data_IF_071634211336
#
_entry.id   IF_071634211336
#
_cell.length_a   1.000
_cell.length_b   1.000
_cell.length_c   1.000
_cell.angle_alpha   90.00
_cell.angle_beta   90.00
_cell.angle_gamma   90.00
#
_symmetry.space_group_name_H-M   'P 1'
#
loop_
_entity.id
_entity.type
_entity.pdbx_description
1 polymer ?
#
# COMPACT_ATOMS: atom_id res chain seq x y z
N UNK A 1 19.98 -46.64 -11.21
CA UNK A 1 20.55 -45.37 -10.97
C UNK A 1 20.14 -44.24 -12.31
N UNK A 2 19.57 -43.40 -12.35
CA UNK A 2 19.63 -42.33 -12.75
C UNK A 2 18.51 -40.85 -12.42
N UNK A 3 19.34 -40.05 -12.14
CA UNK A 3 18.77 -38.81 -10.62
C UNK A 3 17.41 -37.80 -11.79
N UNK A 4 16.45 -37.80 -10.93
CA UNK A 4 15.14 -36.52 -11.41
C UNK A 4 15.80 -35.82 -10.76
N UNK A 5 16.66 -35.10 -11.32
CA UNK A 5 16.63 -33.73 -10.69
C UNK A 5 15.96 -32.45 -11.11
N UNK A 6 15.07 -32.23 -10.18
CA UNK A 6 13.46 -31.31 -9.87
C UNK A 6 14.56 -29.55 -10.12
N UNK A 7 14.24 -29.91 -11.61
CA UNK A 7 14.72 -27.85 -11.18
C UNK A 7 13.53 -27.78 -10.86
N UNK A 8 13.58 -27.20 -9.65
CA UNK A 8 12.92 -26.41 -9.08
C UNK A 8 13.99 -24.70 -9.93
N UNK A 9 13.08 -24.53 -10.34
CA UNK A 9 13.01 -23.44 -11.38
C UNK A 9 12.39 -22.22 -10.18
N UNK A 10 13.50 -21.60 -9.01
CA UNK A 10 13.37 -20.87 -8.32
C UNK A 10 13.30 -19.34 -9.33
N UNK A 11 12.00 -19.60 -9.55
CA UNK A 11 10.87 -18.41 -9.84
C UNK A 11 11.76 -16.96 -9.33
N UNK A 12 12.58 -16.27 -9.76
CA UNK A 12 13.35 -15.16 -9.09
C UNK A 12 11.84 -14.24 -8.67
N UNK A 13 11.39 -14.13 -7.75
CA UNK A 13 10.81 -13.23 -7.26
C UNK A 13 11.98 -12.05 -6.79
N UNK A 14 11.70 -11.50 -8.15
CA UNK A 14 12.40 -9.72 -8.40
C UNK A 14 11.21 -9.40 -7.23
N UNK A 15 11.67 -9.06 -5.84
CA UNK A 15 11.52 -8.20 -5.35
C UNK A 15 11.72 -6.73 -5.72
N UNK A 16 11.30 -6.99 -6.30
CA UNK A 16 10.80 -5.33 -6.98
C UNK A 16 10.71 -4.26 -5.59
N UNK A 17 12.26 -3.91 -5.38
CA UNK A 17 11.92 -2.61 -4.16
C UNK A 17 11.16 -1.70 -5.06
N UNK A 18 10.35 -1.50 -5.10
CA UNK A 18 9.52 0.03 -5.38
C UNK A 18 9.64 0.62 -4.19
N UNK A 19 10.30 2.27 -4.80
CA UNK A 19 10.31 3.25 -3.59
C UNK A 19 8.76 3.32 -3.02
N UNK A 20 8.33 3.50 -1.81
CA UNK A 20 7.23 3.23 -1.11
C UNK A 20 7.22 4.88 -0.24
N UNK A 21 5.97 5.72 -0.99
CA UNK A 21 5.08 6.84 -0.04
C UNK A 21 5.08 6.36 1.25
N UNK A 22 5.73 6.32 1.99
CA UNK A 22 4.75 6.61 3.84
C UNK A 22 3.57 7.87 3.83
N UNK A 23 2.42 7.17 3.73
CA UNK A 23 1.64 8.15 4.21
C UNK A 23 1.15 7.80 5.73
N UNK A 24 1.31 8.39 6.70
CA UNK A 24 0.79 8.75 8.49
C UNK A 24 -0.44 9.46 8.56
N UNK A 25 -1.65 8.83 8.68
CA UNK A 25 -3.06 8.84 9.14
C UNK A 25 -4.05 8.89 9.73
N UNK A 26 -4.88 9.07 10.20
CA UNK A 26 -5.64 9.38 11.38
C UNK A 26 -7.00 8.85 11.05
N UNK A 27 -7.70 8.17 11.53
CA UNK A 27 -9.17 8.15 11.00
C UNK A 27 -10.21 9.30 11.75
N UNK A 28 -11.42 9.39 11.09
CA UNK A 28 -11.99 10.10 11.98
C UNK A 28 -12.30 9.28 13.28
N UNK A 29 -12.56 7.90 13.44
CA UNK A 29 -12.89 7.33 14.46
C UNK A 29 -11.54 6.89 15.60
N UNK A 30 -10.57 7.71 15.02
CA UNK A 30 -9.17 7.23 15.90
C UNK A 30 -8.22 6.79 15.52
N UNK A 31 -8.49 5.76 14.64
CA UNK A 31 -7.41 5.45 14.61
C UNK A 31 -5.93 5.39 13.49
N UNK A 32 -5.33 4.94 14.59
CA UNK A 32 -3.71 5.77 13.70
C UNK A 32 -3.36 4.50 12.28
N UNK A 33 -2.93 4.51 11.34
CA UNK A 33 -2.70 4.21 10.17
C UNK A 33 -1.34 4.48 9.79
N UNK A 34 -0.62 3.29 9.27
CA UNK A 34 0.66 3.51 8.36
C UNK A 34 0.74 2.75 7.07
N UNK A 35 0.02 3.69 5.97
CA UNK A 35 -0.03 3.29 4.61
C UNK A 35 1.41 3.58 4.10
N UNK A 36 1.76 2.58 2.82
CA UNK A 36 2.45 2.71 1.93
C UNK A 36 2.31 2.62 0.83
N UNK A 37 2.03 3.14 -0.17
CA UNK A 37 1.92 3.66 -1.23
C UNK A 37 2.94 3.31 -2.47
N UNK A 38 2.58 2.80 -3.58
CA UNK A 38 3.68 3.25 -4.93
C UNK A 38 4.04 4.66 -5.03
N UNK A 39 5.61 4.70 -5.23
CA UNK A 39 5.90 5.93 -5.78
C UNK A 39 5.11 6.69 -7.51
N UNK A 40 4.78 5.42 -8.00
CA UNK A 40 3.41 6.11 -8.98
C UNK A 40 2.61 6.57 -8.82
N UNK A 41 1.66 6.66 -7.66
CA UNK A 41 1.08 7.14 -7.15
C UNK A 41 1.68 8.44 -6.85
N UNK A 42 -0.04 9.74 -7.55
CA UNK A 42 0.34 10.82 -7.14
C UNK A 42 -0.62 11.18 -5.84
N UNK A 43 -0.41 12.26 -5.01
CA UNK A 43 -0.99 12.45 -3.48
C UNK A 43 -2.06 12.70 -3.47
N UNK A 44 -2.82 12.33 -4.83
CA UNK A 44 -4.69 13.01 -5.12
C UNK A 44 -5.05 11.66 -4.93
N UNK A 45 -4.36 10.71 -5.59
CA UNK A 45 -4.71 9.13 -5.50
C UNK A 45 -4.51 8.90 -4.08
N UNK A 46 -3.46 8.83 -3.32
CA UNK A 46 -3.25 8.54 -2.08
C UNK A 46 -4.55 8.61 -1.38
N UNK A 47 -4.74 10.50 -1.77
CA UNK A 47 -5.85 11.27 -0.43
C UNK A 47 -7.35 10.33 -0.92
N UNK A 48 -7.75 9.97 -2.16
CA UNK A 48 -8.79 9.32 -2.48
C UNK A 48 -9.12 7.97 -1.98
N UNK A 49 -7.13 7.70 -1.83
CA UNK A 49 -8.01 6.06 -1.06
C UNK A 49 -7.96 6.29 0.27
N UNK A 50 -7.19 7.24 1.08
CA UNK A 50 -7.57 7.20 2.08
C UNK A 50 -8.66 7.81 2.74
N UNK A 51 -9.62 8.76 1.96
CA UNK A 51 -10.70 8.78 1.93
C UNK A 51 -11.64 7.50 2.11
N UNK A 52 -11.78 6.95 0.92
CA UNK A 52 -12.42 5.62 0.98
C UNK A 52 -12.19 4.65 2.43
N UNK A 53 -10.76 4.36 2.72
CA UNK A 53 -10.74 4.04 3.66
C UNK A 53 -11.34 4.04 4.92
N UNK A 54 -11.30 5.36 4.70
CA UNK A 54 -11.84 6.08 6.37
C UNK A 54 -13.32 5.62 6.31
N UNK A 55 -14.03 6.23 5.34
CA UNK A 55 -15.34 5.99 4.82
C UNK A 55 -15.98 4.57 5.45
N UNK A 56 -15.21 3.29 4.37
CA UNK A 56 -15.29 2.31 5.23
C UNK A 56 -15.11 1.43 6.38
N UNK A 57 -14.14 2.48 7.49
CA UNK A 57 -13.62 2.08 8.61
C UNK A 57 -14.42 2.80 9.59
N UNK A 58 -14.84 4.50 9.18
CA UNK A 58 -15.98 4.60 10.25
C UNK A 58 -17.12 5.63 9.66
N UNK A 59 -17.64 4.71 8.69
CA UNK A 59 -18.65 5.09 7.91
C UNK A 59 -19.11 7.15 7.30
N UNK A 60 -17.77 7.26 7.30
CA UNK A 60 -17.74 9.25 7.40
C UNK A 60 -16.58 9.24 6.42
N UNK A 61 -16.89 10.36 5.20
CA UNK A 61 -16.45 10.49 4.57
C UNK A 61 -15.39 11.71 4.78
N UNK A 62 -14.04 11.98 4.38
CA UNK A 62 -12.85 12.64 5.32
C UNK A 62 -12.80 13.15 3.82
N UNK A 63 -12.12 14.39 4.29
CA UNK A 63 -11.44 15.56 3.42
C UNK A 63 -9.82 15.15 3.73
N UNK A 64 -9.21 14.76 2.85
CA UNK A 64 -8.01 14.17 2.79
C UNK A 64 -6.87 15.12 1.74
N UNK A 65 -6.38 15.37 3.28
CA UNK A 65 -5.23 16.76 1.92
C UNK A 65 -3.38 15.97 2.31
N UNK A 66 -2.79 15.67 1.49
CA UNK A 66 -1.47 15.28 1.53
C UNK A 66 -0.47 16.72 0.94
N UNK A 67 0.15 16.86 2.10
CA UNK A 67 1.57 17.74 2.05
C UNK A 67 2.55 16.77 1.65
N UNK A 68 3.60 17.04 1.09
CA UNK A 68 4.72 16.73 0.60
C UNK A 68 5.76 17.03 1.89
#
# INVERSE_FOLDING_TARGET
MKKKILFCAMMGISVMAFARIQAVWTSTCGVKHYTSFPDSWTYNQMANWIESMNYNECGTEANVTIHP
#
